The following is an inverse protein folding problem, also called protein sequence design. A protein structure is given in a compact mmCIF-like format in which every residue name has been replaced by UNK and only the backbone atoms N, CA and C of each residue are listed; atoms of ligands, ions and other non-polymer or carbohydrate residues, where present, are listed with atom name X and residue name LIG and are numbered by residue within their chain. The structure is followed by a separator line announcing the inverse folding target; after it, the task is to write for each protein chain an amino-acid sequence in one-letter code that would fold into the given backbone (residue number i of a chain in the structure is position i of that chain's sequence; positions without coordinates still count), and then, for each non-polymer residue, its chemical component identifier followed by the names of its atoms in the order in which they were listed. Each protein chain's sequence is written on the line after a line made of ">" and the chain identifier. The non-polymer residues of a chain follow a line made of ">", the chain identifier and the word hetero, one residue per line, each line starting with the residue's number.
data_IF_899740609963
#
_entry.id   IF_899740609963
#
_cell.length_a   1.000
_cell.length_b   1.000
_cell.length_c   1.000
_cell.angle_alpha   90.00
_cell.angle_beta   90.00
_cell.angle_gamma   90.00
#
_symmetry.space_group_name_H-M   'P 1'
#
loop_
_entity.id
_entity.type
_entity.pdbx_description
1 polymer ?
#
# COMPACT_ATOMS: atom_id res chain seq x y z
N UNK A 1 -0.64 8.39 30.09
CA UNK A 1 -0.10 9.72 30.11
C UNK A 1 -1.71 9.76 29.65
N UNK A 2 -2.78 10.90 30.14
CA UNK A 2 -3.55 11.23 29.51
C UNK A 2 -3.79 12.10 28.16
N UNK A 3 -4.44 11.69 27.16
CA UNK A 3 -3.67 11.73 25.57
C UNK A 3 -5.08 13.55 25.50
N UNK A 4 -4.21 14.22 25.59
CA UNK A 4 -5.08 15.30 24.45
C UNK A 4 -5.22 14.81 23.40
N UNK A 5 -6.73 15.60 22.83
CA UNK A 5 -7.49 15.20 21.61
C UNK A 5 -7.83 16.30 20.77
N UNK A 6 -7.50 16.82 19.87
CA UNK A 6 -8.30 18.07 18.90
C UNK A 6 -9.21 17.48 17.86
N UNK A 7 -10.09 17.52 17.71
CA UNK A 7 -11.22 16.91 16.87
C UNK A 7 -10.72 17.52 15.39
N UNK A 8 -10.68 16.20 14.24
CA UNK A 8 -9.91 16.79 12.68
C UNK A 8 -10.50 18.14 12.58
N UNK A 9 -11.65 18.48 12.14
CA UNK A 9 -12.14 19.70 11.66
C UNK A 9 -11.30 20.70 12.39
N UNK A 10 -11.36 20.64 13.60
CA UNK A 10 -10.54 21.75 14.42
C UNK A 10 -9.04 21.97 14.12
N UNK A 11 -8.26 20.96 13.38
CA UNK A 11 -7.00 21.26 12.82
C UNK A 11 -6.92 22.15 11.57
N UNK A 12 -8.08 22.20 11.02
CA UNK A 12 -8.44 23.28 9.90
C UNK A 12 -7.01 22.37 8.28
N UNK A 13 -6.49 21.54 8.73
CA UNK A 13 -5.67 20.47 7.74
C UNK A 13 -6.73 19.79 6.54
N UNK A 14 -7.73 19.36 7.32
CA UNK A 14 -9.11 18.02 6.56
C UNK A 14 -9.51 19.00 5.42
N UNK A 15 -9.80 18.24 4.19
CA UNK A 15 -10.92 18.81 3.40
C UNK A 15 -12.25 18.63 4.26
N UNK A 16 -13.45 19.23 3.86
CA UNK A 16 -14.79 18.95 4.19
C UNK A 16 -15.35 17.36 4.51
N UNK A 17 -15.34 17.25 3.09
CA UNK A 17 -15.32 15.84 2.20
C UNK A 17 -15.27 14.76 3.73
N UNK A 18 -13.66 14.78 4.31
CA UNK A 18 -12.61 14.07 4.86
C UNK A 18 -13.78 14.11 6.39
N UNK A 19 -13.39 15.73 6.48
CA UNK A 19 -14.11 15.49 8.20
C UNK A 19 -15.63 15.25 8.09
N UNK A 20 -16.60 15.36 7.57
CA UNK A 20 -17.45 14.74 6.82
C UNK A 20 -17.89 13.62 7.06
N UNK A 21 -17.05 12.50 6.42
CA UNK A 21 -17.00 11.35 6.46
C UNK A 21 -16.72 10.47 7.32
N UNK A 22 -15.87 11.37 8.34
CA UNK A 22 -15.48 10.81 9.76
C UNK A 22 -16.75 11.12 10.90
N UNK A 23 -17.50 12.22 10.37
CA UNK A 23 -18.48 13.01 10.97
C UNK A 23 -19.88 11.56 10.91
N UNK A 24 -19.92 11.03 9.46
CA UNK A 24 -21.04 10.21 8.96
C UNK A 24 -21.78 10.85 8.50
N UNK A 25 -21.69 11.68 8.04
CA UNK A 25 -23.08 12.91 7.26
C UNK A 25 -23.92 12.25 6.23
N UNK A 26 -25.01 11.81 6.60
CA UNK A 26 -26.14 11.43 6.10
C UNK A 26 -26.30 11.72 3.95
N UNK A 27 -25.50 12.72 3.78
CA UNK A 27 -25.34 13.43 2.06
C UNK A 27 -24.52 11.86 1.87
N UNK A 28 -23.59 11.85 2.64
CA UNK A 28 -22.19 10.89 2.17
C UNK A 28 -22.01 9.30 1.98
N UNK A 29 -23.79 8.61 2.43
CA UNK A 29 -23.74 7.73 2.70
C UNK A 29 -24.24 6.84 1.15
N UNK A 30 -24.41 7.36 0.44
CA UNK A 30 -24.87 7.36 -1.03
C UNK A 30 -23.24 6.41 -1.82
N UNK A 31 -22.24 7.78 -1.19
CA UNK A 31 -20.84 7.38 -1.61
C UNK A 31 -19.99 6.03 -1.10
N UNK A 32 -20.47 5.42 0.27
CA UNK A 32 -19.54 4.33 1.17
C UNK A 32 -20.26 3.70 1.21
N UNK A 33 -20.15 2.27 1.04
CA UNK A 33 -21.27 1.43 1.39
C UNK A 33 -21.71 1.57 2.98
N UNK A 34 -19.96 1.12 3.78
CA UNK A 34 -20.12 1.42 5.12
C UNK A 34 -19.31 2.89 5.80
N UNK A 35 -19.51 3.49 6.90
CA UNK A 35 -18.62 3.96 7.78
C UNK A 35 -17.52 3.65 8.32
N UNK A 36 -16.26 4.11 8.60
CA UNK A 36 -15.19 3.63 9.54
C UNK A 36 -15.17 3.49 11.19
N UNK A 37 -16.56 2.05 10.92
CA UNK A 37 -16.20 1.81 12.92
C UNK A 37 -16.26 0.55 12.59
N UNK A 38 -16.01 0.23 14.22
CA UNK A 38 -15.21 -1.39 14.53
C UNK A 38 -16.49 -2.29 14.14
N UNK A 39 -17.75 -1.86 14.69
CA UNK A 39 -19.23 -2.37 14.20
C UNK A 39 -19.37 -2.81 12.96
N UNK A 40 -19.28 -1.94 11.58
CA UNK A 40 -19.30 -2.14 10.73
C UNK A 40 -18.56 -2.82 9.90
N UNK A 41 -17.36 -3.73 10.32
CA UNK A 41 -16.65 -4.54 10.29
C UNK A 41 -17.26 -6.07 10.24
N UNK A 42 -18.36 -6.05 11.41
CA UNK A 42 -19.21 -7.69 10.85
C UNK A 42 -20.15 -7.68 9.73
N UNK A 43 -20.42 -6.25 9.40
CA UNK A 43 -21.28 -7.26 8.07
C UNK A 43 -20.57 -6.93 6.31
N UNK A 44 -18.86 -6.01 7.00
CA UNK A 44 -18.27 -6.40 5.33
C UNK A 44 -17.88 -7.89 5.58
N UNK A 45 -17.55 -8.82 6.99
CA UNK A 45 -17.07 -10.16 6.63
C UNK A 45 -18.36 -10.64 6.42
N UNK A 46 -19.58 -10.92 6.23
CA UNK A 46 -20.38 -11.46 5.98
C UNK A 46 -20.58 -11.44 4.31
N UNK A 47 -20.08 -9.73 4.11
CA UNK A 47 -20.58 -9.50 2.50
C UNK A 47 -19.12 -10.49 1.56
N UNK A 48 -18.08 -10.19 2.48
CA UNK A 48 -16.48 -10.53 1.46
C UNK A 48 -16.87 -12.11 1.48
N UNK A 49 -17.21 -12.79 2.87
CA UNK A 49 -17.63 -14.23 2.89
C UNK A 49 -18.20 -15.16 1.25
N UNK A 50 -19.10 -13.78 1.03
CA UNK A 50 -20.08 -14.16 0.43
C UNK A 50 -19.72 -14.33 -1.38
N UNK A 51 -18.78 -13.53 -1.78
CA UNK A 51 -18.50 -12.59 -2.69
C UNK A 51 -16.89 -13.30 -3.33
N UNK A 52 -16.26 -13.99 -2.78
CA UNK A 52 -14.56 -13.77 -2.63
C UNK A 52 -14.48 -15.26 -3.16
N UNK A 53 -13.76 -15.64 -4.02
CA UNK A 53 -13.36 -16.92 -4.38
C UNK A 53 -12.19 -17.32 -3.66
N UNK A 54 -12.25 -18.84 -3.25
CA UNK A 54 -11.81 -19.34 -2.24
C UNK A 54 -10.38 -19.72 -3.03
N UNK A 55 -10.36 -19.85 -4.43
CA UNK A 55 -9.47 -20.08 -5.35
C UNK A 55 -8.10 -18.98 -5.78
N UNK A 56 -8.88 -17.71 -5.37
CA UNK A 56 -7.96 -16.61 -5.39
C UNK A 56 -7.07 -16.44 -3.80
N UNK A 57 -7.50 -16.70 -2.92
CA UNK A 57 -6.90 -17.16 -1.69
C UNK A 57 -5.87 -17.74 -2.09
N UNK A 58 -5.70 -19.52 -2.53
CA UNK A 58 -5.02 -20.11 -2.59
C UNK A 58 -3.56 -19.76 -3.61
N UNK A 59 -4.52 -18.87 -4.72
CA UNK A 59 -3.17 -18.26 -5.91
C UNK A 59 -2.36 -16.85 -4.73
N UNK A 60 -2.96 -16.46 -4.43
CA UNK A 60 -1.98 -14.96 -3.56
C UNK A 60 -1.64 -15.43 -2.51
N UNK A 61 -1.82 -16.67 -1.80
CA UNK A 61 -0.89 -17.19 -0.72
C UNK A 61 0.18 -18.24 -1.41
N UNK A 62 0.59 -18.47 -2.39
CA UNK A 62 1.50 -19.27 -3.47
C UNK A 62 2.00 -18.53 -3.73
N UNK A 63 1.63 -17.02 -4.49
CA UNK A 63 2.59 -15.94 -4.93
C UNK A 63 3.20 -15.17 -3.58
N UNK A 64 2.37 -14.97 -2.53
CA UNK A 64 3.27 -14.42 -1.34
C UNK A 64 4.27 -15.58 -1.08
N UNK A 65 4.72 -17.04 -1.12
CA UNK A 65 5.14 -17.71 -0.41
C UNK A 65 6.36 -17.53 -1.83
N UNK A 66 6.26 -17.25 -2.84
CA UNK A 66 7.30 -17.28 -3.89
C UNK A 66 8.07 -15.93 -3.85
N UNK A 67 7.69 -15.19 -3.06
CA UNK A 67 8.09 -13.64 -3.02
C UNK A 67 8.79 -13.25 -2.01
N UNK A 68 8.63 -14.19 -0.93
CA UNK A 68 9.78 -14.50 0.46
C UNK A 68 10.60 -15.84 0.54
N UNK A 69 10.93 -16.43 -0.71
CA UNK A 69 11.55 -17.59 -0.91
C UNK A 69 13.32 -17.15 -0.31
N UNK A 70 13.60 -15.80 -0.69
CA UNK A 70 14.74 -15.28 -0.50
C UNK A 70 14.97 -14.52 0.80
N UNK A 71 14.12 -13.99 1.76
CA UNK A 71 13.61 -13.40 2.50
C UNK A 71 13.60 -13.92 4.03
N UNK A 72 14.43 -13.28 4.95
CA UNK A 72 14.19 -13.72 6.81
C UNK A 72 13.06 -13.33 7.02
N UNK A 73 12.07 -13.88 7.52
CA UNK A 73 10.88 -13.57 7.89
C UNK A 73 10.86 -14.42 8.99
N UNK A 74 9.66 -13.35 9.85
CA UNK A 74 9.45 -13.72 11.41
C UNK A 74 8.37 -14.64 11.21
N UNK A 75 8.10 -15.21 12.16
CA UNK A 75 7.50 -16.47 12.24
C UNK A 75 5.91 -16.16 12.27
N UNK A 76 5.82 -14.97 12.47
CA UNK A 76 4.83 -14.08 12.43
C UNK A 76 3.77 -13.90 11.40
N UNK A 77 5.05 -13.16 10.28
CA UNK A 77 4.76 -12.91 8.77
C UNK A 77 4.22 -14.48 8.30
N UNK A 78 5.65 -15.81 8.22
CA UNK A 78 4.99 -16.58 7.50
C UNK A 78 3.70 -17.02 7.94
N UNK A 79 3.22 -16.97 9.41
CA UNK A 79 1.84 -17.87 9.82
C UNK A 79 0.95 -17.14 9.39
N UNK A 80 0.96 -15.76 8.79
CA UNK A 80 -0.55 -15.02 8.03
C UNK A 80 -0.06 -14.80 6.65
N UNK A 81 1.15 -15.85 6.16
CA UNK A 81 1.07 -15.92 4.94
C UNK A 81 0.13 -17.12 4.54
N UNK A 82 0.60 -18.41 5.95
CA UNK A 82 -0.69 -19.40 5.27
C UNK A 82 -1.49 -19.51 5.61
N UNK A 83 -2.17 -18.29 6.91
CA UNK A 83 -3.50 -17.98 7.00
C UNK A 83 -4.73 -17.41 5.96
N UNK A 84 -4.00 -16.89 4.74
CA UNK A 84 -4.79 -16.21 4.21
C UNK A 84 -5.58 -17.20 3.27
N UNK A 85 -4.94 -18.72 3.35
CA UNK A 85 -5.42 -19.90 2.74
C UNK A 85 -6.82 -19.91 3.61
N UNK A 86 -7.30 -19.55 4.42
CA UNK A 86 -8.26 -20.23 4.98
C UNK A 86 -9.57 -19.10 4.64
N UNK A 87 -10.91 -19.98 4.71
CA UNK A 87 -11.72 -19.24 4.32
C UNK A 87 -12.25 -17.73 5.52
N UNK A 88 -12.04 -18.10 6.35
CA UNK A 88 -12.50 -17.30 6.80
C UNK A 88 -11.28 -15.80 7.63
N UNK A 89 -10.06 -15.62 6.97
CA UNK A 89 -8.74 -14.64 6.85
C UNK A 89 -9.45 -13.49 5.82
N UNK A 90 -9.66 -12.93 6.73
CA UNK A 90 -9.21 -11.16 5.77
C UNK A 90 -8.12 -10.45 6.04
N UNK A 91 -8.27 -9.19 4.92
CA UNK A 91 -6.89 -8.75 4.89
C UNK A 91 -7.47 -7.44 5.49
N UNK A 92 -6.37 -6.67 6.03
CA UNK A 92 -6.48 -5.45 6.20
C UNK A 92 -5.25 -4.64 5.66
N UNK A 93 -5.26 -3.95 4.46
CA UNK A 93 -4.82 -3.72 3.36
C UNK A 93 -4.27 -1.70 3.33
N UNK A 94 -3.16 -1.72 3.42
CA UNK A 94 -2.63 -0.20 3.05
C UNK A 94 -1.82 -0.59 1.84
N UNK A 95 -1.33 0.89 1.20
CA UNK A 95 -0.69 0.86 -0.13
C UNK A 95 0.01 2.19 -0.39
N UNK A 96 1.29 1.89 -1.09
CA UNK A 96 2.34 3.40 -1.62
C UNK A 96 3.08 2.91 -2.21
N UNK A 97 3.66 3.74 -2.97
CA UNK A 97 4.84 3.86 -3.99
C UNK A 97 5.75 3.24 -3.05
N UNK A 98 6.87 3.28 -3.51
CA UNK A 98 8.36 2.40 -3.84
C UNK A 98 9.20 3.37 -3.33
N UNK A 99 8.91 4.63 -2.35
CA UNK A 99 9.70 5.79 -2.16
C UNK A 99 11.06 5.52 -1.67
N UNK A 100 12.21 6.05 -2.47
CA UNK A 100 13.26 5.66 -1.64
C UNK A 100 13.22 6.35 0.15
N UNK A 101 14.08 4.94 0.15
CA UNK A 101 14.28 4.83 1.78
C UNK A 101 12.83 5.61 2.90
N UNK A 102 11.78 4.74 2.00
CA UNK A 102 10.74 5.17 2.84
C UNK A 102 9.98 6.56 2.53
N UNK A 103 10.88 7.31 2.04
CA UNK A 103 10.34 8.95 1.55
C UNK A 103 9.79 9.78 3.14
N UNK A 104 8.52 9.66 2.44
CA UNK A 104 7.67 10.91 4.01
C UNK A 104 6.97 9.68 4.91
N UNK A 105 7.24 10.26 6.15
CA UNK A 105 6.51 9.27 7.39
C UNK A 105 5.30 8.84 6.97
N UNK A 106 4.00 9.57 6.54
CA UNK A 106 3.52 8.41 6.11
C UNK A 106 2.99 7.25 5.82
N UNK A 107 4.38 6.93 4.84
CA UNK A 107 4.50 5.59 4.31
C UNK A 107 4.59 4.41 5.88
N UNK A 108 5.33 5.01 6.59
CA UNK A 108 5.22 4.10 7.97
C UNK A 108 3.78 3.88 9.09
N UNK A 109 3.53 5.49 9.06
CA UNK A 109 2.25 5.62 9.82
C UNK A 109 0.75 5.01 8.86
N UNK A 110 1.04 4.64 7.23
CA UNK A 110 -0.45 3.96 7.02
C UNK A 110 0.21 2.53 7.74
N UNK A 111 1.61 1.97 6.56
CA UNK A 111 1.21 0.65 7.60
C UNK A 111 1.10 0.08 8.75
N UNK A 112 1.67 1.19 9.59
CA UNK A 112 1.81 1.09 11.64
C UNK A 112 0.06 1.09 11.87
N UNK A 113 -0.83 1.72 10.93
CA UNK A 113 -2.33 2.08 11.37
C UNK A 113 -2.82 0.47 11.00
N UNK A 114 -2.32 0.36 10.49
CA UNK A 114 -2.76 -1.32 9.06
C UNK A 114 -2.69 -2.48 10.30
N UNK A 115 -1.29 -2.38 10.75
CA UNK A 115 -1.54 -3.19 11.73
C UNK A 115 -2.24 -3.20 13.28
N UNK A 116 -2.11 -2.02 13.62
CA UNK A 116 -2.95 -1.26 14.71
C UNK A 116 -4.41 -2.35 14.54
N UNK A 117 -5.09 -1.48 13.65
CA UNK A 117 -6.53 -2.24 13.13
C UNK A 117 -6.49 -3.87 12.93
N UNK A 118 -5.45 -4.42 12.41
CA UNK A 118 -5.12 -5.98 12.62
C UNK A 118 -5.82 -6.32 13.58
N UNK A 119 -4.90 -5.71 14.80
CA UNK A 119 -4.70 -6.42 15.94
C UNK A 119 -6.10 -5.94 17.00
N UNK A 120 -6.61 -4.56 16.60
CA UNK A 120 -7.99 -4.72 17.31
C UNK A 120 -9.13 -5.46 16.85
N UNK A 121 -8.92 -5.85 15.39
CA UNK A 121 -10.34 -6.43 14.69
C UNK A 121 -10.09 -7.82 14.91
N UNK A 122 -8.49 -9.01 15.60
CA UNK A 122 -8.30 -9.95 16.19
C UNK A 122 -9.18 -9.99 17.63
N UNK A 123 -9.05 -8.77 18.04
CA UNK A 123 -9.48 -9.14 19.70
C UNK A 123 -10.85 -9.02 19.27
N UNK A 124 -11.49 -8.28 18.34
CA UNK A 124 -12.82 -8.22 18.69
C UNK A 124 -13.75 -9.04 18.19
N UNK A 125 -13.23 -9.68 16.72
CA UNK A 125 -13.70 -10.84 16.06
C UNK A 125 -12.67 -11.54 16.50
N UNK A 126 -12.80 -12.66 17.51
CA UNK A 126 -12.11 -14.12 17.49
C UNK A 126 -11.94 -15.35 17.06
N UNK A 127 -12.96 -15.45 16.09
CA UNK A 127 -13.39 -16.49 15.46
C UNK A 127 -12.42 -16.56 13.80
N UNK A 128 -12.11 -14.80 13.73
CA UNK A 128 -11.42 -14.68 11.86
C UNK A 128 -10.62 -14.21 12.12
N UNK A 129 -9.42 -14.60 11.16
CA UNK A 129 -8.14 -13.92 10.97
C UNK A 129 -8.22 -12.67 10.58
N UNK A 130 -6.97 -11.87 11.26
CA UNK A 130 -7.02 -10.72 10.50
C UNK A 130 -5.69 -10.49 9.91
N UNK A 131 -5.09 -10.37 8.62
CA UNK A 131 -3.40 -10.33 8.22
C UNK A 131 -3.56 -8.33 7.87
N UNK A 132 -2.38 -7.86 8.37
CA UNK A 132 -2.11 -6.82 7.73
C UNK A 132 -1.32 -7.00 6.48
N UNK A 133 -1.12 -6.11 5.44
CA UNK A 133 -1.19 -5.94 4.06
C UNK A 133 -0.66 -4.70 3.30
N UNK A 134 0.47 -4.52 3.47
CA UNK A 134 1.36 -3.94 2.64
C UNK A 134 1.42 -4.25 0.99
N UNK A 135 0.66 -3.75 0.51
CA UNK A 135 0.83 -3.30 -1.16
C UNK A 135 1.21 -2.32 -1.53
N UNK A 136 2.69 -2.66 -2.50
CA UNK A 136 3.87 -1.87 -2.92
C UNK A 136 2.60 -1.88 -4.15
N UNK A 137 3.15 -0.18 -4.65
CA UNK A 137 2.42 0.54 -5.94
C UNK A 137 4.19 0.07 -6.99
N UNK A 138 4.08 -1.09 -7.50
CA UNK A 138 5.15 -1.35 -8.56
C UNK A 138 4.81 -1.04 -9.82
N UNK A 139 3.68 -0.98 -9.73
CA UNK A 139 3.04 -0.67 -11.59
C UNK A 139 2.95 0.83 -11.72
N UNK A 140 3.27 1.58 -10.98
CA UNK A 140 3.38 2.89 -10.85
C UNK A 140 4.68 3.52 -11.83
N UNK A 141 4.35 4.99 -12.96
CA UNK A 141 5.50 5.10 -13.27
C UNK A 141 6.23 6.49 -12.99
N UNK A 142 5.74 6.78 -11.85
CA UNK A 142 5.93 8.41 -11.71
C UNK A 142 7.27 7.87 -10.66
N UNK A 143 8.50 7.83 -11.45
CA UNK A 143 9.54 7.91 -10.75
C UNK A 143 9.97 8.88 -9.78
N UNK A 144 9.64 10.41 -10.74
CA UNK A 144 10.07 11.55 -10.19
C UNK A 144 9.36 12.19 -8.67
N UNK A 145 8.23 11.10 -8.51
CA UNK A 145 7.68 11.04 -6.89
C UNK A 145 8.43 10.38 -5.83
N UNK A 146 9.23 9.19 -6.07
CA UNK A 146 9.63 8.44 -5.18
C UNK A 146 11.23 8.09 -5.55
N UNK A 147 11.96 9.10 -6.39
CA UNK A 147 13.52 8.96 -6.61
C UNK A 147 14.18 10.08 -5.30
N UNK A 148 13.47 10.17 -4.31
CA UNK A 148 14.23 11.10 -3.16
C UNK A 148 13.72 11.17 -2.10
N UNK A 149 14.48 11.52 -0.98
CA UNK A 149 13.67 11.55 0.25
C UNK A 149 14.76 12.74 1.10
N UNK A 150 14.15 13.33 2.21
CA UNK A 150 14.75 14.41 2.74
C UNK A 150 15.53 13.96 3.86
N UNK A 151 16.69 14.28 4.15
CA UNK A 151 17.14 14.15 5.36
C UNK A 151 18.05 15.35 5.99
N UNK A 152 18.20 15.80 7.40
CA UNK A 152 17.97 17.33 8.02
C UNK A 152 18.30 18.23 6.92
N UNK A 153 16.97 18.17 6.27
CA UNK A 153 16.76 19.36 5.23
C UNK A 153 17.53 19.61 4.34
N UNK A 154 18.41 18.67 3.55
CA UNK A 154 18.70 18.18 2.00
C UNK A 154 17.69 17.19 1.89
N UNK A 155 17.31 17.80 -0.25
CA UNK A 155 17.17 16.32 -0.42
C UNK A 155 18.11 15.30 -1.10
N UNK A 156 17.68 13.93 -0.48
CA UNK A 156 18.78 13.37 -1.46
C UNK A 156 18.33 12.35 -2.24
N UNK A 157 18.69 12.46 -3.26
CA UNK A 157 18.06 11.90 -4.88
C UNK A 157 18.85 11.25 -5.52
N UNK A 158 18.21 10.06 -6.10
CA UNK A 158 18.66 9.38 -7.23
C UNK A 158 18.74 9.87 -8.69
N UNK A 159 19.32 10.30 -8.85
CA UNK A 159 20.08 10.19 -10.50
C UNK A 159 20.18 9.40 -11.40
N UNK A 160 18.93 8.94 -12.13
CA UNK A 160 18.71 8.05 -13.12
C UNK A 160 17.41 8.09 -13.87
N UNK A 161 17.49 8.42 -15.16
CA UNK A 161 16.81 8.20 -16.15
C UNK A 161 15.54 7.05 -15.73
N UNK A 162 14.72 6.77 -15.95
CA UNK A 162 13.69 5.99 -15.65
C UNK A 162 12.82 5.97 -16.50
N UNK A 163 11.92 4.62 -16.87
CA UNK A 163 10.85 4.75 -17.56
C UNK A 163 9.91 3.50 -17.08
N UNK A 164 8.71 3.18 -17.60
CA UNK A 164 7.99 2.35 -17.26
C UNK A 164 8.20 1.99 -15.76
N UNK A 165 7.11 0.63 -15.19
CA UNK A 165 6.86 0.28 -13.93
C UNK A 165 8.10 0.44 -13.09
N UNK A 166 7.82 1.45 -12.22
CA UNK A 166 9.29 1.52 -10.96
C UNK A 166 9.65 0.49 -9.95
N UNK A 167 8.67 -0.65 -9.75
CA UNK A 167 9.30 -1.74 -9.64
C UNK A 167 9.81 -2.68 -10.47
N UNK A 168 10.01 -2.63 -11.49
CA UNK A 168 11.15 -3.13 -12.04
C UNK A 168 12.39 -2.33 -12.53
N UNK A 169 12.16 -1.21 -12.05
CA UNK A 169 13.75 -0.23 -12.46
C UNK A 169 14.80 -1.25 -11.44
N UNK A 170 16.33 -0.91 -12.11
CA UNK A 170 17.02 -1.92 -11.68
C UNK A 170 17.84 -0.63 -10.53
N UNK A 171 18.66 -1.18 -9.55
CA UNK A 171 19.24 -0.61 -8.37
C UNK A 171 20.57 0.46 -8.32
N UNK A 172 21.03 0.37 -9.79
CA UNK A 172 22.14 1.37 -10.17
C UNK A 172 22.23 2.80 -10.09
N UNK A 173 23.13 2.85 -9.65
CA UNK A 173 23.60 4.41 -8.85
C UNK A 173 23.00 4.49 -7.75
N UNK A 174 22.36 3.84 -6.82
CA UNK A 174 21.97 3.69 -5.37
C UNK A 174 23.40 3.55 -4.58
N UNK A 175 24.16 3.50 -5.04
CA UNK A 175 25.64 3.54 -4.26
C UNK A 175 26.28 4.89 -4.40
N UNK A 176 25.80 6.02 -5.22
CA UNK A 176 25.85 7.40 -5.31
C UNK A 176 25.25 7.90 -4.19
N UNK A 177 24.12 8.06 -3.92
CA UNK A 177 23.08 8.13 -2.78
C UNK A 177 23.94 7.24 -1.37
N UNK A 178 24.23 6.21 -1.07
CA UNK A 178 24.61 5.52 -0.45
C UNK A 178 26.06 6.23 0.50
N UNK A 179 27.01 6.89 -0.50
CA UNK A 179 27.63 7.74 -0.15
C UNK A 179 27.89 8.64 0.52
N UNK A 180 26.68 9.75 -0.11
CA UNK A 180 26.35 10.78 0.59
C UNK A 180 25.07 10.59 1.95
N UNK A 181 24.42 9.61 2.20
CA UNK A 181 24.36 8.91 3.31
C UNK A 181 25.62 8.75 4.82
N UNK A 182 26.25 8.25 4.03
CA UNK A 182 27.96 8.04 4.83
C UNK A 182 27.73 8.98 5.57
N UNK A 183 27.78 10.65 4.87
CA UNK A 183 28.48 12.04 5.21
C UNK A 183 27.31 12.73 5.98
N UNK A 184 26.10 12.03 6.12
CA UNK A 184 25.04 12.92 6.45
C UNK A 184 24.99 12.59 7.85
N UNK A 185 24.31 10.83 8.02
CA UNK A 185 24.15 10.57 9.19
C UNK A 185 25.02 10.84 10.78
N UNK A 186 26.22 11.47 10.37
CA UNK A 186 26.86 11.03 11.57
C UNK A 186 27.51 9.72 12.65
N UNK A 187 27.95 10.11 13.90
CA UNK A 187 27.91 8.57 14.47
C UNK A 187 26.72 8.11 15.29
N UNK A 188 26.98 7.01 15.46
CA UNK A 188 26.16 6.16 16.35
C UNK A 188 25.64 5.35 16.00
N UNK A 189 25.40 4.53 16.80
CA UNK A 189 24.53 3.26 16.42
C UNK A 189 23.30 3.26 15.53
N UNK A 190 22.17 4.04 16.22
CA UNK A 190 21.33 4.51 15.02
C UNK A 190 21.53 4.60 12.90
N UNK A 191 22.64 5.94 13.39
CA UNK A 191 23.19 5.98 12.05
C UNK A 191 24.07 4.57 11.35
N UNK A 192 24.81 3.97 12.26
CA UNK A 192 24.99 2.46 11.31
C UNK A 192 23.87 2.15 11.02
N UNK A 193 22.82 1.85 11.85
CA UNK A 193 22.02 1.08 11.46
C UNK A 193 20.96 1.38 10.07
N UNK A 194 20.68 2.98 10.28
CA UNK A 194 20.21 3.05 8.96
C UNK A 194 20.89 3.40 7.70
N UNK A 195 22.44 3.10 8.22
CA UNK A 195 23.33 3.04 6.72
C UNK A 195 23.49 1.25 6.14
N UNK A 196 23.22 0.47 7.16
CA UNK A 196 23.28 -0.91 7.11
C UNK A 196 21.69 -1.18 6.34
N UNK A 197 20.72 -0.71 7.06
CA UNK A 197 19.34 -1.16 6.01
C UNK A 197 19.49 -0.45 4.61
N UNK A 198 19.95 0.51 4.61
CA UNK A 198 19.59 1.71 3.21
C UNK A 198 20.73 0.44 2.18
N UNK A 199 21.85 -0.35 2.62
CA UNK A 199 22.78 -0.62 2.08
C UNK A 199 22.27 -2.09 1.68
N UNK A 200 21.60 -3.20 2.51
CA UNK A 200 21.00 -4.26 2.61
C UNK A 200 20.01 -3.92 1.52
N UNK A 201 18.89 -3.13 1.48
CA UNK A 201 17.89 -2.79 0.88
C UNK A 201 18.35 -2.45 -0.70
N UNK A 202 19.33 -1.65 -1.04
CA UNK A 202 19.17 -1.23 -1.88
C UNK A 202 20.43 -1.76 -2.82
N UNK A 203 21.75 -2.26 -2.08
CA UNK A 203 22.98 -2.03 -2.79
C UNK A 203 23.10 -4.06 -2.93
N UNK A 204 22.00 -5.02 -2.37
CA UNK A 204 22.34 -6.54 -2.46
C UNK A 204 20.82 -6.58 -2.83
N UNK A 205 20.25 -5.75 -3.68
CA UNK A 205 18.86 -6.64 -4.43
C UNK A 205 18.72 -5.54 -5.83
N UNK A 206 18.61 -6.62 -6.78
CA UNK A 206 18.51 -6.04 -8.56
C UNK A 206 17.47 -4.67 -8.50
N UNK A 207 16.52 -4.94 -7.88
CA UNK A 207 15.72 -4.10 -8.51
C UNK A 207 14.32 -3.47 -7.20
N UNK A 208 14.03 -2.23 -7.85
CA UNK A 208 13.26 -1.54 -6.62
C UNK A 208 11.99 -2.05 -6.01
N UNK A 209 11.60 -3.57 -6.19
CA UNK A 209 10.27 -4.09 -5.71
C UNK A 209 11.05 -4.95 -4.95
N UNK A 210 12.22 -5.32 -5.11
CA UNK A 210 12.61 -6.55 -3.98
C UNK A 210 13.39 -5.71 -3.02
N UNK A 211 14.29 -4.72 -3.06
CA UNK A 211 15.20 -3.85 -2.41
C UNK A 211 13.49 -2.89 -0.91
N UNK A 212 12.35 -2.42 -1.40
CA UNK A 212 11.24 -2.05 -1.00
C UNK A 212 10.98 -3.08 0.20
N UNK A 213 10.66 -4.35 -0.70
CA UNK A 213 10.24 -5.34 -0.16
C UNK A 213 10.94 -5.77 1.40
N UNK A 214 12.18 -5.98 1.00
CA UNK A 214 13.64 -6.16 2.07
C UNK A 214 13.22 -5.14 3.34
N UNK A 215 13.24 -3.98 2.68
CA UNK A 215 13.22 -2.83 3.56
C UNK A 215 12.10 -2.62 4.52
N UNK A 216 11.03 -3.13 4.12
CA UNK A 216 9.92 -2.83 4.90
C UNK A 216 9.04 -4.39 5.67
N UNK A 217 9.99 -5.28 5.36
CA UNK A 217 9.91 -6.41 6.14
C UNK A 217 11.74 -6.22 7.18
N UNK A 218 12.27 -5.69 7.19
CA UNK A 218 13.36 -5.25 8.19
C UNK A 218 13.17 -4.36 9.20
N UNK A 219 11.99 -3.23 8.65
CA UNK A 219 11.08 -2.30 9.91
C UNK A 219 10.09 -2.89 10.60
N UNK A 220 9.29 -3.78 9.80
CA UNK A 220 8.10 -4.27 10.14
C UNK A 220 7.42 -5.20 10.38
N UNK A 221 8.16 -6.32 9.80
CA UNK A 221 8.04 -7.62 9.51
C UNK A 221 7.97 -8.35 10.65
N UNK A 222 8.85 -8.11 11.86
CA UNK A 222 8.14 -8.84 13.16
C UNK A 222 7.02 -8.41 13.92
N UNK A 223 6.25 -7.30 13.52
CA UNK A 223 4.95 -7.02 13.36
C UNK A 223 3.84 -7.96 12.66
N UNK A 224 4.27 -8.77 11.78
CA UNK A 224 3.69 -9.98 11.09
C UNK A 224 3.25 -9.08 9.40
N UNK A 225 3.50 -8.37 9.50
CA UNK A 225 3.27 -7.90 7.91
C UNK A 225 3.73 -8.19 7.03
N UNK A 226 2.63 -8.70 5.98
CA UNK A 226 2.61 -9.24 4.54
C UNK A 226 2.77 -8.51 3.99
N UNK A 227 3.88 -7.89 3.21
CA UNK A 227 4.27 -7.02 2.10
C UNK A 227 3.83 -7.84 0.60
N UNK A 228 3.01 -7.03 -0.16
CA UNK A 228 2.54 -8.10 -1.51
C UNK A 228 3.37 -6.93 -2.61
N UNK A 229 4.08 -7.54 -3.42
CA UNK A 229 4.19 -7.43 -5.24
C UNK A 229 3.15 -7.54 -5.72
N UNK A 230 2.11 -7.17 -6.51
CA UNK A 230 0.98 -7.62 -7.43
C UNK A 230 1.44 -7.13 -9.04
N UNK A 231 2.71 -6.97 -9.04
CA UNK A 231 3.22 -7.09 -10.29
C UNK A 231 3.62 -8.64 -10.93
N UNK A 232 2.27 -9.29 -11.16
CA UNK A 232 2.82 -10.77 -10.78
C UNK A 232 1.93 -11.45 -11.71
N UNK A 233 1.81 -12.82 -13.20
CA UNK A 233 0.79 -13.08 -13.78
C UNK A 233 0.10 -14.05 -13.47
N UNK A 234 0.13 -14.55 -12.34
CA UNK A 234 -0.65 -15.34 -11.25
C UNK A 234 -2.48 -14.23 -11.13
N UNK A 235 -1.47 -13.42 -10.66
CA UNK A 235 -2.32 -12.13 -9.89
C UNK A 235 -3.15 -11.61 -11.06
N UNK A 236 -2.58 -11.27 -11.93
CA UNK A 236 -3.39 -10.42 -13.17
C UNK A 236 -4.23 -11.46 -14.17
N UNK A 237 -3.79 -12.73 -13.76
CA UNK A 237 -5.03 -13.87 -14.72
C UNK A 237 -6.20 -14.05 -13.66
N UNK A 238 -6.12 -13.66 -11.82
CA UNK A 238 -7.04 -13.58 -11.35
C UNK A 238 -8.23 -12.50 -11.78
N UNK A 239 -7.56 -11.06 -12.28
CA UNK A 239 -7.84 -10.09 -12.59
C UNK A 239 -8.54 -9.84 -14.15
N UNK A 240 -7.94 -10.60 -14.99
CA UNK A 240 -8.15 -10.79 -16.25
C UNK A 240 -9.96 -10.79 -16.73
N UNK A 241 -10.37 -11.38 -16.01
CA UNK A 241 -12.11 -11.22 -16.20
C UNK A 241 -12.23 -9.30 -16.24
N UNK A 242 -11.96 -8.87 -15.16
CA UNK A 242 -12.14 -7.73 -14.69
C UNK A 242 -11.47 -6.36 -16.11
N UNK A 243 -10.07 -6.58 -16.57
CA UNK A 243 -9.64 -6.28 -17.60
C UNK A 243 -10.95 -6.00 -18.57
N UNK A 244 -11.13 -7.20 -19.15
CA UNK A 244 -11.79 -7.41 -20.42
C UNK A 244 -13.40 -6.75 -19.85
N UNK A 245 -13.83 -6.64 -19.16
CA UNK A 245 -15.48 -6.37 -18.57
C UNK A 245 -14.97 -4.52 -19.27
N UNK A 246 -13.79 -4.24 -18.49
CA UNK A 246 -13.12 -2.21 -18.28
C UNK A 246 -13.07 -1.70 -20.06
N UNK A 247 -12.42 -2.92 -20.64
CA UNK A 247 -11.84 -2.38 -22.05
C UNK A 247 -13.70 -2.86 -23.28
N UNK A 248 -14.28 -3.23 -22.93
CA UNK A 248 -15.77 -4.10 -23.51
C UNK A 248 -16.40 -2.89 -23.01
N UNK A 249 -16.93 -2.40 -21.66
CA UNK A 249 -17.97 -1.66 -21.37
C UNK A 249 -17.74 -0.61 -20.56
N UNK A 250 -16.19 -0.41 -20.58
CA UNK A 250 -16.00 1.21 -20.30
C UNK A 250 -16.78 1.34 -18.37
N UNK A 251 -16.91 0.67 -17.81
CA UNK A 251 -17.47 0.75 -16.55
C UNK A 251 -16.88 1.79 -15.46
N UNK A 252 -16.06 1.72 -15.20
CA UNK A 252 -15.18 2.63 -14.53
C UNK A 252 -15.78 4.19 -14.97
N UNK A 253 -15.46 4.40 -16.28
CA UNK A 253 -15.51 6.05 -16.94
C UNK A 253 -17.05 6.54 -16.62
N UNK A 254 -18.16 5.51 -16.68
CA UNK A 254 -19.66 5.92 -16.69
C UNK A 254 -19.59 6.34 -14.70
N UNK A 255 -19.17 4.94 -13.98
CA UNK A 255 -19.44 4.85 -12.52
C UNK A 255 -18.69 6.36 -12.12
N UNK A 256 -17.58 6.80 -12.47
CA UNK A 256 -16.86 7.66 -11.93
C UNK A 256 -17.51 9.16 -12.15
N UNK A 257 -18.01 9.21 -13.33
CA UNK A 257 -18.98 10.54 -13.77
C UNK A 257 -20.16 10.46 -13.01
N UNK A 258 -21.08 9.53 -12.73
CA UNK A 258 -22.08 9.45 -12.00
C UNK A 258 -21.56 9.67 -10.24
N UNK A 259 -20.44 9.46 -9.47
CA UNK A 259 -19.87 9.59 -8.49
C UNK A 259 -19.63 11.04 -8.58
N UNK A 260 -19.28 11.64 -9.68
CA UNK A 260 -18.83 12.87 -9.65
C UNK A 260 -19.56 13.62 -9.84
N UNK A 261 -20.68 14.05 -10.40
CA UNK A 261 -22.23 14.55 -9.72
C UNK A 261 -22.98 14.42 -9.11
N UNK A 262 -22.45 13.56 -8.36
CA UNK A 262 -23.02 13.03 -6.81
C UNK A 262 -22.31 13.90 -5.83
N UNK A 263 -20.91 13.87 -6.33
CA UNK A 263 -20.22 14.81 -5.15
C UNK A 263 -20.18 16.36 -5.23
N UNK A 264 -20.66 16.63 -6.62
CA UNK A 264 -20.60 18.06 -6.77
C UNK A 264 -21.88 18.45 -6.01
N UNK A 265 -23.10 17.73 -6.92
CA UNK A 265 -24.64 18.16 -6.09
C UNK A 265 -24.38 18.33 -4.37
N UNK A 266 -23.53 18.03 -3.87
CA UNK A 266 -23.29 17.48 -2.49
C UNK A 266 -22.18 18.73 -1.77
N UNK A 267 -21.81 19.58 -2.94
CA UNK A 267 -21.06 20.67 -2.57
C UNK A 267 -19.92 20.51 -2.35
N UNK A 268 -19.02 19.05 -2.84
CA UNK A 268 -17.97 18.86 -3.02
C UNK A 268 -17.14 18.68 -4.52
N UNK A 269 -15.72 19.03 -4.14
CA UNK A 269 -15.03 18.86 -5.33
C UNK A 269 -14.54 17.51 -6.23
N UNK A 270 -14.93 17.08 -7.17
CA UNK A 270 -14.20 16.32 -7.76
C UNK A 270 -13.09 15.48 -7.16
N UNK A 271 -12.96 14.59 -7.25
CA UNK A 271 -11.59 14.09 -6.44
C UNK A 271 -10.85 13.71 -7.61
N UNK A 272 -11.29 12.74 -8.76
CA UNK A 272 -10.73 11.90 -9.62
C UNK A 272 -11.33 12.45 -11.27
N UNK A 273 -10.24 12.54 -12.32
CA UNK A 273 -11.10 12.85 -13.68
C UNK A 273 -10.79 11.28 -14.61
N UNK A 274 -12.37 10.51 -14.81
CA UNK A 274 -11.58 9.36 -15.54
C UNK A 274 -11.58 9.12 -16.95
N UNK A 275 -10.34 8.87 -17.41
CA UNK A 275 -10.47 8.29 -18.83
C UNK A 275 -11.63 7.19 -19.71
N UNK A 276 -11.68 7.39 -20.59
CA UNK A 276 -12.65 6.21 -20.96
C UNK A 276 -12.04 4.50 -20.57
N UNK A 277 -11.11 4.47 -21.04
CA UNK A 277 -10.56 3.67 -20.85
C UNK A 277 -9.11 3.48 -19.33
N UNK A 278 -9.50 2.84 -17.93
CA UNK A 278 -8.54 3.47 -17.19
C UNK A 278 -7.87 2.09 -16.78
N UNK A 279 -7.26 1.83 -17.94
CA UNK A 279 -6.11 0.45 -17.93
C UNK A 279 -5.03 0.67 -18.82
N UNK A 280 -3.73 0.36 -18.40
CA UNK A 280 -2.17 0.86 -19.16
C UNK A 280 -1.79 -0.58 -19.14
N UNK A 281 -0.69 -0.55 -20.49
CA UNK A 281 -0.20 -1.22 -21.37
C UNK A 281 1.09 -1.34 -21.23
N UNK A 282 1.19 -2.30 -19.87
CA UNK A 282 2.98 -2.14 -19.57
C UNK A 282 3.45 -3.39 -21.12
N UNK A 283 4.62 -2.72 -21.43
CA UNK A 283 5.60 -3.52 -22.82
C UNK A 283 7.08 -2.39 -22.34
N UNK A 284 8.07 -3.71 -21.65
CA UNK A 284 8.97 -3.48 -21.58
C UNK A 284 9.57 -2.42 -20.91
N UNK A 285 9.79 -1.65 -21.47
CA UNK A 285 9.86 -0.03 -20.29
C UNK A 285 8.95 1.09 -20.36
N UNK A 286 7.91 0.54 -20.91
CA UNK A 286 6.86 1.37 -21.34
C UNK A 286 5.37 0.82 -20.24
N UNK A 287 4.61 2.19 -20.28
CA UNK A 287 3.54 1.93 -19.71
C UNK A 287 2.23 2.67 -20.07
#
# INVERSE_FOLDING_TARGET
>A
MPTNKIPFRQTNYFTDLICDYIDQKKELKVLYNRFPTLENFEDQLKEKAKNFDDINRIVLANVLKEQYTELDISALTKKNIEALKKPNTYTITTGHQLNLFTGPLYFLYKIITTINLTASLNKKYPDYNFVPIYWMATEDHDFDEINYFNLNGKKLQWNKEASGAVGRLDTIGLNQVFKVIQNELGPGDNAKNLEQWFKDAYLQHNNLADATRFLANQLLGTLGLVILDADHPKLKECFGPHIKTELLQQTSFAKVNETNETLESAGYNVQVNPREINLFYLKDNLR
#
